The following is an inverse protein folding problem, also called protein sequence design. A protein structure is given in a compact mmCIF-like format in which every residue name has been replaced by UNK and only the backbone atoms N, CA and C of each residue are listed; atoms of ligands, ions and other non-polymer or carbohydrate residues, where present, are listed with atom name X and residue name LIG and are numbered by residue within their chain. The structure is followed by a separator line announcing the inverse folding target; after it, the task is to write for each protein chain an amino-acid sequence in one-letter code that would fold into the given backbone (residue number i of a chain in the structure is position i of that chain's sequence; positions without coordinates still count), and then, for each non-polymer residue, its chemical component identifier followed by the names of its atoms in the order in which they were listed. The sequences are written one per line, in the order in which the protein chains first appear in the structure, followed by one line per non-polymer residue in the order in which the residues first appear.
data_IF_984658890020
#
_entry.id   IF_984658890020
#
_cell.length_a   1.000
_cell.length_b   1.000
_cell.length_c   1.000
_cell.angle_alpha   90.00
_cell.angle_beta   90.00
_cell.angle_gamma   90.00
#
_symmetry.space_group_name_H-M   'P 1'
#
loop_
_entity.id
_entity.type
_entity.pdbx_description
1 polymer ?
#
# COMPACT_ATOMS: atom_id res chain seq x y z
N UNK A 1 -19.94 6.52 -7.57
CA UNK A 1 -21.12 5.84 -8.20
C UNK A 1 -20.79 4.48 -7.75
N UNK A 2 -20.60 3.94 -6.40
CA UNK A 2 -20.82 2.49 -5.81
C UNK A 2 -22.41 1.96 -5.68
N UNK A 3 -22.12 0.32 -5.69
CA UNK A 3 -23.58 0.08 -5.16
C UNK A 3 -23.57 0.34 -3.79
N UNK A 4 -25.08 0.76 -3.21
CA UNK A 4 -26.05 1.08 -2.05
C UNK A 4 -25.08 0.30 -1.02
N UNK A 5 -25.36 -0.95 -1.38
CA UNK A 5 -25.06 -2.44 -0.42
C UNK A 5 -23.44 -2.75 -0.56
N UNK A 6 -22.88 -2.15 -1.55
CA UNK A 6 -21.48 -2.29 -1.18
C UNK A 6 -21.13 -1.54 -0.06
N UNK A 7 -21.30 0.12 -0.25
CA UNK A 7 -20.82 1.45 0.67
C UNK A 7 -21.41 0.72 2.35
N UNK A 8 -23.15 -0.04 2.38
CA UNK A 8 -23.29 -0.04 3.59
C UNK A 8 -22.66 -1.16 4.61
N UNK A 9 -22.03 -2.13 3.49
CA UNK A 9 -20.92 -2.80 3.98
C UNK A 9 -19.86 -2.29 4.96
N UNK A 10 -19.32 -1.67 4.30
CA UNK A 10 -17.92 -1.30 4.11
C UNK A 10 -17.91 -0.28 5.64
N UNK A 11 -19.24 0.41 5.73
CA UNK A 11 -19.64 1.57 6.87
C UNK A 11 -19.76 0.28 7.99
N UNK A 12 -20.56 -0.87 7.59
CA UNK A 12 -20.49 -1.42 8.82
C UNK A 12 -19.31 -2.18 9.39
N UNK A 13 -18.12 -2.58 8.34
CA UNK A 13 -17.02 -2.99 8.90
C UNK A 13 -16.07 -2.02 9.60
N UNK A 14 -16.45 -0.39 8.99
CA UNK A 14 -15.80 0.56 9.68
C UNK A 14 -16.49 0.72 11.33
N UNK A 15 -17.81 0.47 11.30
CA UNK A 15 -17.93 0.71 13.31
C UNK A 15 -17.62 -0.67 13.67
N UNK A 16 -17.98 -1.91 12.78
CA UNK A 16 -17.52 -3.62 13.71
C UNK A 16 -16.01 -2.88 14.55
N UNK A 17 -14.99 -2.41 13.70
CA UNK A 17 -13.74 -2.04 14.37
C UNK A 17 -13.58 -0.85 15.01
N UNK A 18 -14.91 -0.09 15.29
CA UNK A 18 -14.08 1.68 15.68
C UNK A 18 -13.73 2.87 14.67
N UNK A 19 -13.92 2.37 13.71
CA UNK A 19 -12.86 3.21 12.70
C UNK A 19 -13.98 4.48 12.74
N UNK A 20 -15.36 3.89 12.34
CA UNK A 20 -16.18 5.36 12.48
C UNK A 20 -16.22 6.52 13.51
N UNK A 21 -15.37 6.51 14.27
CA UNK A 21 -15.00 7.85 15.53
C UNK A 21 -14.38 8.65 14.84
N UNK A 22 -13.71 7.97 13.98
CA UNK A 22 -12.89 9.20 12.88
C UNK A 22 -12.98 9.50 11.65
N UNK A 23 -14.06 8.90 10.77
CA UNK A 23 -14.16 8.58 9.26
C UNK A 23 -15.48 9.00 9.32
N UNK A 24 -14.85 10.22 7.98
CA UNK A 24 -16.49 10.47 7.61
C UNK A 24 -16.43 10.14 6.07
N UNK A 25 -18.10 9.35 5.69
CA UNK A 25 -18.19 8.68 4.45
C UNK A 25 -18.77 9.76 3.45
N UNK A 26 -18.48 10.14 2.13
CA UNK A 26 -18.94 10.97 1.64
C UNK A 26 -19.96 9.94 0.47
N UNK A 27 -21.15 9.77 -0.04
CA UNK A 27 -21.79 8.73 -0.93
C UNK A 27 -22.05 9.60 -1.81
N UNK A 28 -22.06 8.86 -2.98
CA UNK A 28 -22.05 9.41 -4.52
C UNK A 28 -22.71 7.70 -5.11
N UNK A 29 -24.06 7.64 -4.91
CA UNK A 29 -23.77 6.22 -5.60
C UNK A 29 -24.12 5.44 -6.60
N UNK A 30 -24.29 4.70 -7.28
CA UNK A 30 -24.50 4.55 -8.93
C UNK A 30 -26.10 4.85 -9.28
N UNK A 31 -26.53 5.19 -8.38
CA UNK A 31 -28.22 5.65 -8.42
C UNK A 31 -28.08 7.16 -8.71
N UNK A 32 -27.49 8.09 -8.20
CA UNK A 32 -26.83 9.28 -8.32
C UNK A 32 -26.81 9.51 -9.49
N UNK A 33 -27.05 11.06 -9.34
CA UNK A 33 -27.43 11.67 -10.93
C UNK A 33 -25.43 12.35 -11.09
N UNK A 34 -25.30 12.12 -12.86
CA UNK A 34 -23.84 12.43 -12.81
C UNK A 34 -23.19 13.66 -12.02
N UNK A 35 -24.04 14.56 -11.94
CA UNK A 35 -23.64 15.76 -11.20
C UNK A 35 -23.12 15.50 -9.72
N UNK A 36 -23.80 14.57 -9.00
CA UNK A 36 -23.20 14.27 -7.74
C UNK A 36 -22.06 13.26 -7.78
N UNK A 37 -21.94 12.49 -8.44
CA UNK A 37 -21.29 11.85 -8.95
C UNK A 37 -20.08 12.06 -9.13
N UNK A 38 -19.65 13.49 -10.33
CA UNK A 38 -18.68 13.98 -10.42
C UNK A 38 -18.57 15.23 -8.90
N UNK A 39 -19.33 15.34 -8.30
CA UNK A 39 -19.17 16.38 -7.29
C UNK A 39 -18.59 15.65 -5.76
N UNK A 40 -18.87 14.72 -5.60
CA UNK A 40 -18.35 14.20 -4.39
C UNK A 40 -17.13 14.10 -4.10
N UNK A 41 -16.12 13.73 -4.97
CA UNK A 41 -14.57 14.04 -4.66
C UNK A 41 -14.52 15.28 -4.21
N UNK A 42 -14.98 16.49 -4.43
CA UNK A 42 -14.51 18.01 -4.43
C UNK A 42 -15.10 18.13 -2.71
N UNK A 43 -16.39 17.15 -2.71
CA UNK A 43 -16.98 17.68 -1.14
C UNK A 43 -16.07 17.26 -0.18
N UNK A 44 -15.57 15.87 -0.42
CA UNK A 44 -14.45 15.28 0.38
C UNK A 44 -12.98 15.52 0.69
N UNK A 45 -12.90 16.51 -0.58
CA UNK A 45 -11.88 16.94 -0.58
C UNK A 45 -11.70 18.25 0.17
N UNK A 46 -12.56 18.80 -0.10
CA UNK A 46 -13.19 20.45 1.24
C UNK A 46 -13.52 20.39 2.41
N UNK A 47 -13.81 18.57 2.66
CA UNK A 47 -14.15 18.75 4.29
C UNK A 47 -12.43 18.13 4.69
N UNK A 48 -11.85 17.57 3.73
CA UNK A 48 -10.24 17.26 4.26
C UNK A 48 -8.98 18.58 4.27
N UNK A 49 -9.48 19.38 3.71
CA UNK A 49 -8.91 20.41 4.02
C UNK A 49 -9.15 21.26 5.20
N UNK A 50 -10.38 21.13 5.18
CA UNK A 50 -10.59 21.80 6.72
C UNK A 50 -9.65 21.19 7.97
N UNK A 51 -9.26 20.23 7.86
CA UNK A 51 -8.91 19.82 8.85
C UNK A 51 -7.14 19.90 8.37
N UNK A 52 -7.02 19.83 7.64
CA UNK A 52 -5.63 20.22 7.09
C UNK A 52 -5.16 21.48 7.25
N UNK A 53 -5.82 22.49 6.92
CA UNK A 53 -5.59 23.87 7.45
C UNK A 53 -5.97 24.44 9.08
N UNK A 54 -6.47 23.59 9.46
CA UNK A 54 -6.49 23.68 11.15
C UNK A 54 -5.60 22.83 11.79
N UNK A 55 -4.38 22.50 11.53
CA UNK A 55 -3.05 22.32 11.81
C UNK A 55 -3.01 20.42 11.68
N UNK A 56 -4.61 20.00 11.57
CA UNK A 56 -4.72 18.44 11.57
C UNK A 56 -4.21 17.71 10.80
N UNK A 57 -4.10 16.57 10.81
CA UNK A 57 -3.76 15.23 9.51
C UNK A 57 -5.20 14.68 9.44
N UNK A 58 -5.47 14.79 7.98
CA UNK A 58 -6.29 13.55 7.67
C UNK A 58 -6.25 12.84 5.98
N UNK A 59 -6.42 12.22 5.70
CA UNK A 59 -6.59 10.93 4.75
C UNK A 59 -7.62 10.82 4.23
N UNK A 60 -7.56 10.80 2.44
CA UNK A 60 -8.77 10.94 1.71
C UNK A 60 -8.84 9.60 0.99
N UNK A 61 -9.38 9.03 0.83
CA UNK A 61 -9.87 7.52 -0.29
C UNK A 61 -10.82 8.00 -1.02
N UNK A 62 -10.55 7.97 -2.64
CA UNK A 62 -11.44 8.51 -3.77
C UNK A 62 -11.73 6.75 -4.14
N UNK A 63 -12.97 6.16 -3.94
CA UNK A 63 -13.83 4.78 -4.68
C UNK A 63 -14.54 5.03 -5.39
N UNK A 64 -14.46 5.32 -6.48
CA UNK A 64 -13.21 5.58 -7.84
C UNK A 64 -13.22 6.42 -8.71
N UNK A 65 -12.07 6.71 -8.85
CA UNK A 65 -11.53 8.53 -10.03
C UNK A 65 -12.16 7.77 -11.59
N UNK A 66 -12.07 6.11 -11.80
CA UNK A 66 -12.54 5.95 -12.98
C UNK A 66 -13.92 6.33 -13.10
N UNK A 67 -14.83 6.20 -11.90
CA UNK A 67 -16.25 6.18 -12.59
C UNK A 67 -16.56 7.86 -11.66
N UNK A 68 -15.50 8.82 -11.17
CA UNK A 68 -15.71 10.51 -11.56
C UNK A 68 -15.47 10.66 -12.69
N UNK A 69 -14.23 10.26 -13.38
CA UNK A 69 -13.84 10.25 -14.68
C UNK A 69 -15.26 10.29 -15.76
N UNK A 70 -15.98 8.91 -15.51
CA UNK A 70 -17.37 8.86 -16.55
C UNK A 70 -18.42 9.27 -16.05
N UNK A 71 -18.46 9.93 -15.15
CA UNK A 71 -19.50 11.05 -14.77
C UNK A 71 -19.38 12.43 -15.66
N UNK A 72 -18.19 12.75 -15.49
CA UNK A 72 -17.49 13.92 -16.10
C UNK A 72 -17.93 13.85 -17.54
N UNK A 73 -17.60 12.55 -18.06
CA UNK A 73 -17.86 12.52 -19.79
C UNK A 73 -19.47 12.63 -19.90
N UNK A 74 -20.00 11.80 -19.14
CA UNK A 74 -21.67 12.24 -19.59
C UNK A 74 -21.91 13.53 -19.17
N UNK A 75 -21.46 14.34 -18.39
CA UNK A 75 -22.12 15.91 -18.46
C UNK A 75 -21.71 16.56 -19.37
N UNK A 76 -20.58 16.12 -19.81
CA UNK A 76 -19.73 17.11 -20.44
C UNK A 76 -20.49 16.56 -22.28
N UNK A 77 -20.59 15.76 -22.47
CA UNK A 77 -21.31 14.99 -23.83
C UNK A 77 -22.98 15.67 -23.86
N UNK A 78 -23.59 15.45 -22.58
CA UNK A 78 -24.89 16.35 -22.74
C UNK A 78 -24.70 17.68 -22.52
N UNK A 79 -24.27 18.33 -22.45
CA UNK A 79 -23.46 20.00 -22.30
C UNK A 79 -23.13 20.02 -23.81
N UNK A 80 -22.80 19.48 -24.62
CA UNK A 80 -22.12 19.47 -26.09
C UNK A 80 -20.92 19.71 -26.23
N UNK A 81 -20.43 19.69 -25.21
CA UNK A 81 -18.86 19.75 -25.36
C UNK A 81 -17.92 18.96 -26.49
N UNK A 82 -17.20 19.34 -27.21
CA UNK A 82 -16.46 18.37 -27.98
C UNK A 82 -15.69 17.01 -27.12
N UNK A 83 -16.00 15.40 -27.31
CA UNK A 83 -15.02 14.87 -26.83
C UNK A 83 -13.51 14.50 -27.64
N UNK A 84 -12.77 14.30 -26.58
CA UNK A 84 -11.77 13.89 -27.60
C UNK A 84 -11.22 11.90 -27.38
N UNK A 85 -10.28 11.89 -26.76
CA UNK A 85 -10.04 9.91 -26.56
C UNK A 85 -10.75 9.40 -25.55
N UNK A 86 -11.23 8.09 -25.75
CA UNK A 86 -12.11 7.63 -25.11
C UNK A 86 -13.49 7.98 -25.13
N UNK A 87 -13.96 9.22 -25.65
CA UNK A 87 -14.75 9.66 -25.39
C UNK A 87 -15.12 11.23 -24.35
N UNK A 88 -13.56 10.96 -23.24
CA UNK A 88 -13.62 11.82 -22.54
C UNK A 88 -13.62 13.39 -23.01
N UNK A 89 -13.49 14.45 -22.24
CA UNK A 89 -13.89 15.56 -22.83
C UNK A 89 -11.95 15.95 -22.19
N UNK A 90 -11.86 17.33 -23.33
CA UNK A 90 -10.16 17.47 -23.22
C UNK A 90 -9.74 18.31 -21.33
N UNK A 91 -10.30 18.41 -20.77
CA UNK A 91 -10.00 18.95 -19.87
C UNK A 91 -9.90 17.56 -18.70
N UNK A 92 -9.94 16.29 -19.23
CA UNK A 92 -10.25 14.81 -17.99
C UNK A 92 -9.11 15.36 -17.64
N UNK A 93 -8.06 15.96 -17.63
CA UNK A 93 -6.86 15.31 -17.01
C UNK A 93 -6.85 16.97 -15.63
N UNK A 94 -7.22 17.74 -16.46
CA UNK A 94 -7.56 19.28 -14.96
C UNK A 94 -8.66 18.52 -14.33
N UNK A 95 -9.66 17.62 -14.39
CA UNK A 95 -10.39 17.04 -13.12
C UNK A 95 -9.92 16.67 -12.29
N UNK A 96 -8.89 15.43 -12.49
CA UNK A 96 -8.38 15.15 -11.30
C UNK A 96 -6.66 15.64 -10.92
N UNK A 97 -6.11 16.62 -11.86
CA UNK A 97 -5.30 17.35 -11.33
C UNK A 97 -5.20 18.36 -10.65
N UNK A 98 -6.42 19.09 -10.44
CA UNK A 98 -6.94 20.05 -9.79
C UNK A 98 -7.67 19.47 -8.44
N UNK A 99 -8.03 18.46 -8.08
CA UNK A 99 -8.58 17.23 -7.16
C UNK A 99 -6.96 17.09 -6.08
N UNK A 100 -6.13 16.38 -6.88
CA UNK A 100 -5.65 15.68 -6.28
C UNK A 100 -3.96 16.19 -5.51
N UNK A 101 -3.83 17.39 -6.45
CA UNK A 101 -2.41 18.55 -6.31
C UNK A 101 -3.57 19.20 -5.05
N UNK A 102 -4.51 19.22 -4.01
CA UNK A 102 -4.91 19.84 -3.17
C UNK A 102 -4.39 19.21 -2.30
N UNK A 103 -3.94 17.59 -2.29
CA UNK A 103 -3.54 17.18 -1.02
C UNK A 103 -1.80 16.95 -0.79
N UNK A 104 -1.92 18.04 0.57
CA UNK A 104 -0.24 18.62 0.67
C UNK A 104 -0.49 18.72 2.14
N UNK A 105 0.82 18.43 2.38
CA UNK A 105 1.73 18.86 3.86
C UNK A 105 2.04 19.93 3.61
N UNK A 106 1.49 20.81 4.81
CA UNK A 106 1.18 22.39 4.82
C UNK A 106 2.72 22.85 5.49
N UNK A 107 3.13 23.87 5.41
CA UNK A 107 4.20 24.46 6.04
C UNK A 107 3.98 24.61 7.75
N UNK A 108 5.45 25.16 8.27
CA UNK A 108 5.11 25.52 9.74
C UNK A 108 4.20 26.35 10.35
N UNK A 109 4.45 27.68 9.21
CA UNK A 109 4.07 28.55 9.59
C UNK A 109 2.45 29.14 8.74
N UNK A 110 2.45 27.26 7.98
CA UNK A 110 0.58 27.38 7.98
C UNK A 110 0.09 26.37 9.20
N UNK A 111 0.70 25.84 9.96
CA UNK A 111 0.41 25.45 10.78
C UNK A 111 0.38 23.71 10.76
N UNK A 112 1.47 23.25 9.55
CA UNK A 112 1.88 22.31 9.53
C UNK A 112 0.53 20.82 9.56
N UNK A 113 -0.57 21.01 8.85
CA UNK A 113 -1.22 20.01 8.94
C UNK A 113 -1.26 19.12 7.32
N UNK A 114 -1.61 18.33 7.46
CA UNK A 114 -1.60 17.54 5.95
C UNK A 114 -2.90 16.74 5.17
N UNK A 115 -3.03 17.11 4.33
CA UNK A 115 -3.97 16.38 3.24
C UNK A 115 -3.50 14.82 2.84
N UNK A 116 -3.53 13.70 2.97
CA UNK A 116 -2.69 12.48 2.27
C UNK A 116 -3.97 11.74 1.44
N UNK A 117 -4.06 11.89 -0.04
CA UNK A 117 -4.82 11.34 -1.20
C UNK A 117 -4.69 9.86 -1.35
N UNK A 118 -5.56 8.78 -1.40
CA UNK A 118 -5.39 7.41 -1.69
C UNK A 118 -6.36 7.85 -2.81
N UNK A 119 -6.11 7.99 -4.20
CA UNK A 119 -7.17 7.24 -5.36
C UNK A 119 -7.30 6.31 -5.64
N UNK A 120 -7.77 5.46 -5.87
CA UNK A 120 -7.93 4.47 -6.74
C UNK A 120 -8.59 4.42 -8.27
N UNK A 121 -7.90 3.51 -8.63
CA UNK A 121 -8.56 3.41 -10.31
C UNK A 121 -8.39 2.07 -10.62
N UNK A 122 -9.99 1.91 -11.35
CA UNK A 122 -9.96 0.68 -11.93
C UNK A 122 -9.45 0.78 -13.11
N UNK A 123 -8.80 -0.44 -13.46
CA UNK A 123 -7.96 -0.70 -15.29
C UNK A 123 -9.12 -1.74 -15.63
N UNK A 124 -9.18 -2.03 -16.55
CA UNK A 124 -9.70 -2.68 -17.45
C UNK A 124 -9.13 -3.92 -18.33
N UNK A 125 -8.97 -4.90 -17.55
CA UNK A 125 -8.06 -6.15 -18.24
C UNK A 125 -6.65 -5.93 -18.00
N UNK A 126 -6.37 -5.49 -16.68
CA UNK A 126 -5.31 -5.02 -16.21
C UNK A 126 -4.38 -4.11 -17.32
N UNK A 127 -5.08 -3.26 -17.95
CA UNK A 127 -4.43 -2.18 -18.76
C UNK A 127 -4.27 -0.85 -18.34
N UNK A 128 -2.80 -0.64 -17.92
CA UNK A 128 -2.52 0.54 -17.54
C UNK A 128 -2.23 1.67 -17.92
N UNK A 129 -2.16 1.35 -19.72
CA UNK A 129 -1.72 2.27 -20.86
C UNK A 129 -3.24 3.40 -21.25
N UNK A 130 -4.12 2.79 -20.72
CA UNK A 130 -5.80 3.00 -20.53
C UNK A 130 -5.48 4.80 -20.52
N UNK A 131 -6.39 5.56 -20.74
CA UNK A 131 -6.35 6.79 -21.15
C UNK A 131 -6.37 7.44 -19.64
N UNK A 132 -7.57 7.21 -18.45
CA UNK A 132 -7.64 7.61 -17.34
C UNK A 132 -6.45 6.99 -16.46
N UNK A 133 -5.91 5.64 -16.48
CA UNK A 133 -4.95 5.01 -15.35
C UNK A 133 -3.96 5.99 -15.56
N UNK A 134 -3.61 6.60 -17.27
CA UNK A 134 -2.07 7.05 -17.51
C UNK A 134 -2.15 8.30 -16.60
N UNK A 135 -3.58 8.81 -17.14
CA UNK A 135 -3.54 10.73 -16.43
C UNK A 135 -3.02 10.78 -14.79
N UNK A 136 -4.09 9.54 -14.38
CA UNK A 136 -4.07 9.74 -12.73
C UNK A 136 -2.38 9.23 -12.42
N UNK A 137 -1.58 8.12 -13.03
CA UNK A 137 -0.29 7.89 -12.50
C UNK A 137 0.69 8.83 -12.41
N UNK A 138 0.36 9.88 -13.92
CA UNK A 138 1.45 10.96 -13.81
C UNK A 138 0.99 12.01 -13.30
N UNK A 139 -0.18 11.95 -12.17
CA UNK A 139 -0.62 13.39 -11.32
C UNK A 139 0.21 12.55 -9.50
N UNK A 140 -0.45 11.59 -9.18
CA UNK A 140 0.05 10.58 -8.05
C UNK A 140 1.35 10.34 -7.68
N UNK A 141 2.08 10.84 -6.35
CA UNK A 141 3.51 10.74 -6.19
C UNK A 141 3.86 9.07 -6.15
N UNK A 142 3.36 7.94 -6.61
CA UNK A 142 3.68 7.24 -6.70
C UNK A 142 1.86 5.98 -6.86
N UNK A 143 2.23 4.67 -7.18
CA UNK A 143 0.89 3.67 -7.36
C UNK A 143 1.23 2.65 -6.28
N UNK A 144 0.23 1.64 -6.20
CA UNK A 144 -0.02 0.76 -5.60
C UNK A 144 -0.51 -0.39 -6.56
N UNK A 145 0.41 -1.40 -7.47
CA UNK A 145 -0.37 -1.69 -8.89
C UNK A 145 -0.85 -2.93 -7.86
N UNK A 146 -2.33 -3.49 -7.92
CA UNK A 146 -3.05 -4.62 -7.81
C UNK A 146 -3.12 -5.93 -9.12
N UNK A 147 -2.30 -7.11 -8.93
CA UNK A 147 -2.10 -7.58 -10.37
C UNK A 147 -3.49 -9.09 -9.81
N UNK A 148 -4.80 -9.23 -10.41
CA UNK A 148 -5.61 -10.76 -10.62
C UNK A 148 -4.98 -11.76 -10.11
N UNK A 149 -3.64 -12.12 -10.98
CA UNK A 149 -2.57 -13.42 -10.86
C UNK A 149 -1.89 -13.33 -9.71
N UNK A 150 -1.72 -12.60 -9.18
CA UNK A 150 -0.79 -12.38 -8.22
C UNK A 150 -1.63 -12.74 -6.73
N UNK A 151 -3.26 -12.25 -7.10
CA UNK A 151 -4.26 -12.27 -5.98
C UNK A 151 -4.86 -13.80 -5.88
N UNK A 152 -5.03 -14.70 -7.49
CA UNK A 152 -5.20 -15.70 -7.60
C UNK A 152 -3.86 -17.14 -7.34
N UNK A 153 -2.93 -16.65 -7.44
CA UNK A 153 -1.36 -16.99 -6.83
C UNK A 153 -1.61 -17.52 -5.34
N UNK A 154 -2.48 -16.65 -4.77
CA UNK A 154 -2.22 -16.32 -2.79
C UNK A 154 -1.43 -15.78 -2.34
N UNK A 155 -1.22 -14.53 -3.40
CA UNK A 155 -0.15 -13.64 -3.00
C UNK A 155 -1.34 -12.13 -2.25
N UNK A 156 -1.73 -12.03 -1.19
CA UNK A 156 -2.11 -11.51 -0.58
C UNK A 156 -1.79 -10.22 0.62
N UNK A 157 -1.51 -9.02 0.28
CA UNK A 157 -2.22 -8.00 -0.75
C UNK A 157 -1.86 -8.39 -1.81
N UNK A 158 -1.98 -8.53 -3.07
CA UNK A 158 -1.47 -8.71 -4.38
C UNK A 158 -0.44 -7.66 -5.33
N UNK A 159 -0.15 -6.90 -4.66
CA UNK A 159 0.84 -6.23 -4.87
C UNK A 159 2.04 -6.31 -5.83
N UNK A 160 2.14 -6.00 -7.54
CA UNK A 160 2.98 -5.73 -8.76
C UNK A 160 3.95 -5.04 -7.78
N UNK A 161 4.91 -5.43 -7.52
CA UNK A 161 6.58 -4.33 -6.58
C UNK A 161 7.14 -4.14 -7.48
N UNK A 162 7.48 -3.95 -8.93
CA UNK A 162 8.18 -3.97 -10.04
C UNK A 162 7.40 -2.81 -10.69
N UNK A 163 5.77 -2.84 -10.99
CA UNK A 163 4.95 -1.65 -11.17
C UNK A 163 4.70 -0.75 -10.26
N UNK A 164 4.62 -0.67 -8.85
CA UNK A 164 4.80 0.46 -7.80
C UNK A 164 5.45 0.66 -7.79
N UNK A 165 5.38 1.96 -7.04
CA UNK A 165 6.76 2.84 -6.73
C UNK A 165 5.93 3.76 -5.70
N UNK A 166 6.62 4.58 -5.15
CA UNK A 166 6.58 5.41 -3.79
C UNK A 166 7.43 6.37 -4.39
N UNK A 167 7.46 7.61 -5.06
CA UNK A 167 8.37 8.62 -5.61
C UNK A 167 8.91 9.67 -4.52
N UNK A 168 7.95 9.20 -3.41
CA UNK A 168 8.42 10.03 -1.47
C UNK A 168 9.78 9.04 -1.11
N UNK A 169 9.45 7.66 -1.29
CA UNK A 169 10.79 6.87 -1.23
C UNK A 169 10.83 6.86 0.43
N UNK A 170 12.00 6.52 0.52
CA UNK A 170 12.26 6.22 2.23
C UNK A 170 12.32 7.90 2.67
N UNK A 171 12.06 8.92 2.62
CA UNK A 171 11.42 10.22 3.06
C UNK A 171 10.62 9.77 4.16
N UNK A 172 9.40 9.00 3.48
CA UNK A 172 8.00 8.83 4.24
C UNK A 172 8.42 7.13 5.30
N UNK A 173 9.44 7.23 5.46
CA UNK A 173 9.82 6.11 6.37
C UNK A 173 10.70 6.56 7.90
N UNK A 174 10.53 6.04 8.93
CA UNK A 174 10.97 5.97 9.97
C UNK A 174 12.67 5.50 9.62
N UNK A 175 13.58 5.29 10.28
CA UNK A 175 15.52 5.63 10.05
C UNK A 175 15.36 3.68 9.98
N UNK A 176 14.62 3.14 11.48
CA UNK A 176 14.14 1.71 11.31
C UNK A 176 14.07 0.87 10.51
N UNK A 177 12.76 1.42 9.84
CA UNK A 177 12.17 0.64 8.32
C UNK A 177 13.11 0.85 7.22
N UNK A 178 13.73 1.93 6.78
CA UNK A 178 14.41 2.33 6.08
C UNK A 178 15.70 1.70 5.68
N UNK A 179 15.96 0.86 7.00
CA UNK A 179 17.28 -0.03 7.75
C UNK A 179 16.96 -1.40 7.36
N UNK A 180 16.13 -1.74 7.35
CA UNK A 180 15.76 -3.05 7.21
C UNK A 180 15.05 -3.27 5.96
N UNK A 181 13.89 -2.32 5.01
CA UNK A 181 13.57 -2.66 3.88
C UNK A 181 14.23 -1.66 2.89
N UNK A 182 15.53 -1.41 2.79
CA UNK A 182 15.85 -0.11 1.81
C UNK A 182 16.07 -0.78 0.29
N UNK A 183 16.31 -2.31 0.21
CA UNK A 183 17.20 -3.23 -0.90
C UNK A 183 15.57 -3.54 -1.41
N UNK A 184 14.78 -4.19 -0.73
CA UNK A 184 13.71 -5.05 -0.32
C UNK A 184 13.07 -4.66 -1.56
N UNK A 185 12.73 -3.57 -2.33
CA UNK A 185 11.81 -3.36 -4.01
C UNK A 185 12.83 -4.25 -4.54
N UNK A 186 14.34 -3.84 -4.77
CA UNK A 186 15.17 -3.80 -5.79
C UNK A 186 15.46 -5.48 -5.74
N UNK A 187 15.66 -6.19 -4.54
CA UNK A 187 15.58 -7.66 -4.43
C UNK A 187 14.34 -8.29 -4.80
N UNK A 188 13.32 -8.15 -4.65
CA UNK A 188 12.04 -8.44 -4.83
C UNK A 188 11.64 -8.12 -6.51
N UNK A 189 12.54 -7.00 -7.59
CA UNK A 189 12.12 -6.97 -8.59
C UNK A 189 12.89 -8.21 -9.60
N UNK A 190 14.21 -8.13 -8.61
CA UNK A 190 15.33 -9.29 -8.86
C UNK A 190 14.43 -10.05 -9.11
N UNK A 191 14.60 -10.83 -7.69
CA UNK A 191 13.72 -12.51 -7.58
C UNK A 191 12.80 -12.90 -8.71
N UNK A 192 11.63 -11.60 -9.06
CA UNK A 192 10.67 -11.91 -10.32
C UNK A 192 11.19 -12.25 -11.87
N UNK A 193 12.18 -11.68 -11.79
CA UNK A 193 13.07 -11.28 -13.56
C UNK A 193 13.95 -13.10 -12.93
N UNK A 194 14.77 -12.93 -12.06
CA UNK A 194 15.03 -14.31 -12.02
C UNK A 194 14.11 -15.94 -11.68
N UNK A 195 13.28 -15.48 -11.38
CA UNK A 195 12.13 -16.63 -10.94
C UNK A 195 11.10 -16.65 -12.88
N UNK A 196 11.03 -15.94 -13.75
CA UNK A 196 10.46 -16.16 -14.85
C UNK A 196 11.63 -16.74 -15.56
N UNK A 197 13.12 -16.49 -15.02
CA UNK A 197 14.50 -17.16 -16.42
C UNK A 197 14.25 -18.32 -15.66
N UNK A 198 14.26 -18.63 -14.37
CA UNK A 198 14.46 -20.25 -13.63
C UNK A 198 13.60 -21.24 -14.21
N UNK A 199 12.36 -21.06 -14.66
CA UNK A 199 11.33 -21.69 -15.71
C UNK A 199 12.14 -22.20 -16.69
N UNK A 200 13.32 -21.41 -17.83
CA UNK A 200 13.69 -22.09 -18.43
C UNK A 200 15.01 -22.62 -18.72
N UNK A 201 15.66 -22.60 -17.79
CA UNK A 201 16.94 -22.52 -17.60
C UNK A 201 17.66 -24.07 -16.36
N UNK A 202 18.37 -25.08 -16.26
CA UNK A 202 18.37 -26.33 -15.64
C UNK A 202 19.88 -26.28 -14.90
N UNK A 203 20.20 -24.99 -15.60
CA UNK A 203 21.90 -24.74 -14.37
C UNK A 203 21.69 -23.31 -13.49
N UNK A 204 21.39 -22.80 -12.83
CA UNK A 204 21.72 -21.70 -12.16
C UNK A 204 22.89 -22.00 -11.09
N UNK A 205 23.49 -20.93 -10.93
CA UNK A 205 25.00 -20.59 -9.93
C UNK A 205 24.12 -20.36 -8.84
N UNK A 206 25.14 -20.80 -7.72
CA UNK A 206 24.90 -20.85 -6.60
C UNK A 206 24.24 -19.22 -5.92
N UNK A 207 25.09 -18.04 -6.22
CA UNK A 207 24.23 -16.99 -6.24
C UNK A 207 22.63 -16.66 -6.31
N UNK A 208 22.38 -17.02 -7.40
CA UNK A 208 21.30 -16.87 -8.10
C UNK A 208 20.51 -17.93 -7.33
N UNK A 209 20.34 -19.30 -7.26
CA UNK A 209 19.48 -19.89 -6.39
C UNK A 209 19.71 -19.15 -4.28
N UNK A 210 20.93 -19.12 -4.36
CA UNK A 210 20.39 -18.25 -3.07
C UNK A 210 19.23 -17.05 -3.67
N UNK A 211 19.41 -16.35 -4.00
CA UNK A 211 18.90 -15.23 -4.37
C UNK A 211 17.02 -15.57 -4.15
N UNK A 212 16.91 -16.71 -5.55
CA UNK A 212 15.78 -17.68 -5.50
C UNK A 212 15.27 -17.80 -4.47
N UNK A 213 15.58 -18.45 -3.38
CA UNK A 213 15.32 -19.15 -2.62
C UNK A 213 14.61 -18.03 -1.19
N UNK A 214 15.75 -16.65 -0.91
CA UNK A 214 15.58 -16.02 0.05
C UNK A 214 14.22 -15.18 -0.63
N UNK A 215 14.03 -14.76 -1.88
CA UNK A 215 12.98 -13.88 -2.65
C UNK A 215 11.95 -14.89 -2.18
N UNK A 216 11.65 -16.06 -2.69
CA UNK A 216 10.35 -17.07 -2.29
C UNK A 216 9.98 -16.73 -0.78
N UNK A 217 10.77 -16.44 0.43
CA UNK A 217 10.25 -16.82 1.67
C UNK A 217 9.89 -15.14 1.45
N UNK A 218 10.82 -14.15 0.96
CA UNK A 218 10.12 -12.81 1.09
C UNK A 218 8.75 -12.62 0.54
N UNK A 219 8.54 -13.20 -0.32
CA UNK A 219 7.09 -13.49 -1.13
C UNK A 219 6.10 -14.07 0.09
N UNK A 220 5.97 -14.87 1.25
CA UNK A 220 5.58 -15.59 1.67
C UNK A 220 5.65 -14.80 2.93
N UNK A 221 6.73 -13.66 3.46
CA UNK A 221 6.70 -12.88 4.80
C UNK A 221 5.62 -11.27 4.40
N UNK A 222 5.75 -11.33 3.57
CA UNK A 222 4.85 -9.75 2.91
C UNK A 222 3.75 -10.47 2.53
N UNK A 223 2.93 -11.75 2.84
CA UNK A 223 1.44 -11.78 2.92
C UNK A 223 1.00 -11.56 4.09
N UNK A 224 -0.02 -11.06 4.23
CA UNK A 224 -1.20 -10.65 5.12
C UNK A 224 -2.66 -10.56 5.40
N UNK A 225 -2.96 -11.00 6.01
CA UNK A 225 -4.41 -11.41 5.98
C UNK A 225 -5.44 -10.10 6.29
N UNK A 226 -6.33 -9.87 5.38
CA UNK A 226 -7.61 -9.21 5.25
C UNK A 226 -7.96 -8.76 7.07
N UNK A 227 -7.55 -7.10 7.50
CA UNK A 227 -7.82 -6.32 8.96
C UNK A 227 -7.00 -7.21 9.29
N UNK A 228 -6.08 -7.56 9.66
CA UNK A 228 -4.93 -7.66 10.36
C UNK A 228 -3.77 -6.38 10.40
N UNK A 229 -4.09 -5.34 10.29
CA UNK A 229 -2.81 -4.56 10.32
C UNK A 229 -1.75 -4.77 11.25
N UNK A 230 -0.67 -4.59 10.71
CA UNK A 230 0.79 -5.11 11.54
C UNK A 230 1.23 -3.68 12.05
N UNK A 231 1.40 -3.38 13.43
CA UNK A 231 2.42 -2.03 13.80
C UNK A 231 3.88 -2.06 13.32
N UNK A 232 4.35 -0.63 13.18
CA UNK A 232 5.73 -0.37 13.13
C UNK A 232 6.75 -1.35 13.08
N UNK A 233 6.75 -1.78 14.58
CA UNK A 233 7.54 -2.12 15.49
C UNK A 233 7.71 -3.94 15.01
N UNK A 234 6.55 -4.24 14.82
CA UNK A 234 6.34 -5.92 14.60
C UNK A 234 6.79 -5.93 13.03
N UNK A 235 6.33 -4.87 12.12
CA UNK A 235 6.62 -4.55 10.87
C UNK A 235 8.48 -4.56 10.35
N UNK A 236 9.16 -4.04 11.45
CA UNK A 236 10.88 -3.80 11.44
C UNK A 236 11.38 -5.22 11.94
N UNK A 237 10.84 -6.08 12.85
CA UNK A 237 11.09 -7.08 13.64
C UNK A 237 11.14 -8.54 12.31
N UNK A 238 10.08 -8.47 11.62
CA UNK A 238 9.49 -9.23 10.35
C UNK A 238 10.70 -9.25 9.35
N UNK A 239 10.75 -7.71 8.48
CA UNK A 239 11.43 -7.62 8.27
C UNK A 239 12.99 -7.89 8.52
N UNK A 240 13.75 -7.18 9.24
CA UNK A 240 15.17 -7.55 9.79
C UNK A 240 15.17 -9.29 9.95
N UNK A 241 14.07 -10.09 10.08
CA UNK A 241 14.47 -11.29 10.04
C UNK A 241 14.54 -11.98 8.83
N UNK A 242 13.86 -11.31 7.77
CA UNK A 242 13.61 -11.82 6.72
C UNK A 242 15.18 -11.37 5.81
N UNK A 243 15.38 -9.93 6.00
CA UNK A 243 16.64 -9.49 5.25
C UNK A 243 18.03 -9.70 5.55
N UNK A 244 18.04 -10.00 6.99
CA UNK A 244 19.46 -10.59 7.62
C UNK A 244 19.64 -12.02 7.16
N UNK A 245 18.38 -12.71 6.64
CA UNK A 245 19.21 -14.27 6.39
C UNK A 245 18.40 -15.11 6.90
N UNK A 246 17.72 -14.36 7.97
CA UNK A 246 17.53 -15.80 9.47
C UNK A 246 16.42 -16.57 8.81
N UNK A 247 15.89 -16.60 7.76
CA UNK A 247 14.48 -16.89 6.95
C UNK A 247 15.57 -18.25 6.29
N UNK A 248 16.27 -18.28 5.83
CA UNK A 248 16.83 -19.04 4.51
C UNK A 248 16.52 -20.39 4.51
N UNK A 249 16.94 -21.37 5.76
CA UNK A 249 16.80 -22.30 6.22
C UNK A 249 15.54 -23.25 6.49
N UNK A 250 14.26 -22.11 7.09
CA UNK A 250 12.99 -22.21 6.64
C UNK A 250 12.21 -22.59 5.64
N UNK A 251 11.63 -23.90 5.98
CA UNK A 251 10.82 -23.82 4.31
C UNK A 251 10.12 -23.12 4.25
N UNK A 252 9.33 -22.75 2.81
CA UNK A 252 8.49 -21.63 2.57
C UNK A 252 7.34 -21.66 2.71
N UNK A 253 6.95 -22.63 3.00
CA UNK A 253 5.67 -23.50 3.83
C UNK A 253 4.83 -23.21 4.98
N UNK A 254 6.58 -22.82 6.07
CA UNK A 254 6.68 -22.79 7.58
C UNK A 254 6.71 -21.62 7.81
N UNK A 255 7.26 -20.44 6.74
CA UNK A 255 7.29 -18.96 6.79
C UNK A 255 6.62 -18.02 7.96
N UNK A 256 5.28 -18.51 7.37
CA UNK A 256 4.53 -17.70 8.01
C UNK A 256 3.97 -18.32 9.21
N UNK A 257 4.18 -19.35 9.18
CA UNK A 257 3.76 -19.72 10.74
C UNK A 257 5.28 -19.35 12.23
N UNK A 258 6.20 -19.56 11.22
CA UNK A 258 7.74 -18.93 11.68
C UNK A 258 6.95 -17.13 12.43
N UNK A 259 6.98 -16.81 11.13
CA UNK A 259 6.68 -15.09 11.76
C UNK A 259 5.51 -14.63 12.17
N UNK A 260 4.20 -15.60 12.87
CA UNK A 260 3.66 -15.95 13.62
C UNK A 260 3.98 -16.22 15.25
N UNK A 261 4.38 -17.00 15.31
CA UNK A 261 5.46 -17.37 16.07
C UNK A 261 6.53 -16.21 17.29
N UNK A 262 7.25 -15.72 15.86
CA UNK A 262 8.13 -15.00 16.51
C UNK A 262 7.87 -13.62 16.92
N UNK A 263 6.24 -13.16 16.66
CA UNK A 263 5.86 -11.80 16.85
C UNK A 263 5.09 -12.46 17.98
N UNK A 264 4.66 -13.88 18.34
CA UNK A 264 4.12 -13.85 19.82
C UNK A 264 4.99 -14.25 21.37
N UNK A 265 6.10 -14.53 20.31
CA UNK A 265 7.28 -15.32 20.98
C UNK A 265 8.07 -13.48 21.47
N UNK A 266 8.01 -12.46 20.82
CA UNK A 266 8.58 -11.12 21.65
C UNK A 266 7.49 -10.80 22.01
N UNK A 267 6.27 -10.71 21.67
CA UNK A 267 5.50 -10.00 22.60
C UNK A 267 5.31 -10.42 24.12
N UNK A 268 5.46 -11.80 24.15
CA UNK A 268 5.59 -12.52 25.34
C UNK A 268 6.59 -11.98 26.49
N UNK A 269 7.98 -12.56 25.85
CA UNK A 269 8.83 -12.90 26.28
C UNK A 269 9.99 -11.33 26.25
N UNK A 270 9.88 -10.80 24.83
CA UNK A 270 10.68 -9.38 24.86
C UNK A 270 10.07 -8.00 24.90
N UNK A 271 8.70 -7.77 25.04
CA UNK A 271 8.51 -6.60 24.98
C UNK A 271 9.02 -5.31 24.95
N UNK A 272 9.84 -5.18 25.76
CA UNK A 272 11.14 -3.88 25.79
C UNK A 272 11.49 -3.92 24.40
N UNK A 273 12.00 -5.00 23.45
CA UNK A 273 12.30 -4.49 22.15
C UNK A 273 11.35 -3.95 21.37
N UNK A 274 10.23 -4.10 21.79
CA UNK A 274 8.77 -2.97 20.46
C UNK A 274 9.18 -1.93 21.19
N UNK A 275 9.18 -1.64 22.40
CA UNK A 275 9.33 -0.28 22.72
C UNK A 275 10.39 0.50 22.12
N UNK A 276 11.52 -0.15 22.57
CA UNK A 276 12.65 0.18 22.13
C UNK A 276 12.87 1.05 20.67
N UNK A 277 12.26 -0.21 19.44
CA UNK A 277 12.08 0.46 18.23
C UNK A 277 11.01 1.66 18.17
N UNK A 278 10.11 1.61 18.71
CA UNK A 278 8.68 2.67 18.74
C UNK A 278 9.62 4.22 19.34
N UNK A 279 10.43 4.10 20.34
CA UNK A 279 11.00 5.36 20.82
C UNK A 279 11.98 5.67 20.12
N UNK A 280 13.48 4.77 19.19
CA UNK A 280 14.63 5.09 19.25
C UNK A 280 14.08 5.61 17.54
N UNK A 281 12.99 4.64 16.76
CA UNK A 281 12.72 5.04 15.40
C UNK A 281 13.94 4.76 14.46
N UNK A 282 15.43 3.72 15.13
CA UNK A 282 15.94 3.33 14.10
C UNK A 282 17.00 2.48 14.92
N UNK A 283 17.37 1.67 14.00
CA UNK A 283 18.51 0.31 14.69
C UNK A 283 19.59 0.59 14.68
N UNK A 284 20.36 0.58 16.56
CA UNK A 284 21.60 1.24 16.35
C UNK A 284 22.58 -0.43 16.63
N UNK A 285 23.43 -0.78 16.93
CA UNK A 285 24.46 -1.48 17.25
C UNK A 285 23.69 -2.54 18.53
N UNK A 286 23.54 -1.84 19.39
CA UNK A 286 22.82 -2.44 20.37
C UNK A 286 21.74 -3.16 20.12
N UNK A 287 20.73 -2.61 19.51
CA UNK A 287 19.38 -3.11 19.09
C UNK A 287 19.33 -3.73 18.01
N UNK A 288 20.00 -4.05 16.99
CA UNK A 288 20.35 -5.28 16.13
C UNK A 288 21.15 -6.18 16.95
N UNK A 289 21.72 -6.37 18.02
CA UNK A 289 22.33 -7.64 18.69
C UNK A 289 21.28 -8.08 19.36
N UNK A 290 19.92 -7.23 20.06
CA UNK A 290 19.04 -7.82 20.66
C UNK A 290 18.17 -8.80 19.89
N UNK A 291 17.85 -8.26 18.64
CA UNK A 291 16.87 -8.78 17.54
C UNK A 291 17.86 -10.32 17.46
N UNK A 292 18.92 -10.09 16.91
CA UNK A 292 19.89 -11.19 16.58
C UNK A 292 19.37 -11.98 17.68
N UNK A 293 19.41 -11.78 19.19
CA UNK A 293 19.52 -12.37 20.51
C UNK A 293 17.86 -13.27 20.01
N UNK A 294 17.37 -12.24 19.94
CA UNK A 294 15.68 -12.94 20.13
C UNK A 294 14.99 -14.08 18.52
N UNK A 295 15.92 -13.02 17.55
CA UNK A 295 15.20 -14.49 16.53
C UNK A 295 16.09 -15.75 16.48
N UNK A 296 17.27 -15.88 17.26
CA UNK A 296 18.10 -17.28 17.31
C UNK A 296 17.31 -17.69 18.66
N UNK A 297 17.46 -17.20 19.53
CA UNK A 297 16.92 -18.04 20.48
C UNK A 297 15.10 -18.58 19.88
N UNK A 298 14.23 -17.92 19.48
CA UNK A 298 13.04 -18.03 18.84
C UNK A 298 13.62 -19.43 18.21
N UNK A 299 13.98 -19.34 17.08
CA UNK A 299 14.85 -20.32 16.13
C UNK A 299 14.98 -21.51 16.63
N UNK A 300 15.71 -21.68 17.93
CA UNK A 300 16.05 -22.73 18.44
C UNK A 300 15.04 -23.62 18.99
N UNK A 301 13.64 -22.72 19.64
CA UNK A 301 12.40 -23.49 19.90
C UNK A 301 11.59 -23.72 18.43
N UNK A 302 11.55 -23.30 17.43
CA UNK A 302 10.81 -23.28 16.41
C UNK A 302 10.98 -24.41 15.59
N UNK A 303 10.32 -25.78 15.30
CA UNK A 303 10.15 -26.75 14.68
C UNK A 303 8.93 -26.45 13.31
N UNK A 304 9.92 -26.54 11.93
CA UNK A 304 8.56 -26.11 11.24
C UNK A 304 7.62 -27.12 10.66
#
# INVERSE_FOLDING_TARGET
GQKRAAVAKIVKTLEEYGAMEYTTVVVATASEPAPLQYIAPYSGCAMGEYFRDTGRHALIIYDDLSKQAAAYRQLSLLLRRPPGREAYPGDVFYLHSRLLERAAKLSDEKGGGSLTALPIIETQAGDVSAYIPTNVISITDGQIYLEPDLFYAGIRPAVNVGLSVSRVGGAAQTKAMKQVAGTLRLDLAQYRELAAFAQFGSDLDKATLQQLERGKRMVELLKQDQYQPMPLDEQVIVLYAGTQGYLDDIPVEAVRAFEQGLLSYVRSQKPDLKKEIMEKKALDEDLKAKLDEAIKAFKETFQP
#
